data_IF_909563531607
#
_entry.id   IF_909563531607
#
_cell.length_a   1.000
_cell.length_b   1.000
_cell.length_c   1.000
_cell.angle_alpha   90.00
_cell.angle_beta   90.00
_cell.angle_gamma   90.00
#
_symmetry.space_group_name_H-M   'P 1'
#
loop_
_entity.id
_entity.type
_entity.pdbx_description
1 polymer ?
#
# COMPACT_ATOMS: atom_id res chain seq x y z
N UNK A 1 45.61 37.87 31.12
CA UNK A 1 44.67 37.57 30.24
C UNK A 1 43.99 35.90 30.75
N UNK A 2 42.49 36.34 30.71
CA UNK A 2 41.95 34.76 31.24
C UNK A 2 40.92 34.51 29.91
N UNK A 3 41.52 33.38 29.38
CA UNK A 3 40.87 33.04 28.24
C UNK A 3 39.40 31.96 28.82
N UNK A 4 38.27 32.21 28.78
CA UNK A 4 37.04 31.81 28.97
C UNK A 4 36.82 30.68 27.84
N UNK A 5 37.24 29.53 28.25
CA UNK A 5 36.77 28.22 27.14
C UNK A 5 35.32 28.17 27.36
N UNK A 6 33.87 28.98 26.31
CA UNK A 6 33.18 28.35 25.81
C UNK A 6 33.15 26.89 25.69
N UNK A 7 32.26 25.60 26.26
CA UNK A 7 32.28 24.42 26.33
C UNK A 7 30.78 24.36 25.81
N UNK A 8 30.46 24.51 24.59
CA UNK A 8 28.94 23.96 23.55
C UNK A 8 28.55 22.71 23.88
N UNK A 9 27.90 22.28 24.69
CA UNK A 9 27.64 20.91 25.05
C UNK A 9 26.28 20.78 23.94
N UNK A 10 27.06 19.73 23.00
CA UNK A 10 25.59 19.42 21.78
C UNK A 10 25.01 18.51 22.56
N UNK A 11 23.40 18.80 22.99
CA UNK A 11 23.16 18.14 22.91
C UNK A 11 22.10 17.33 22.00
N UNK A 12 22.17 16.61 21.95
CA UNK A 12 21.44 15.40 20.72
C UNK A 12 20.34 14.59 21.14
N UNK A 13 19.46 15.04 21.37
CA UNK A 13 18.47 14.66 21.28
C UNK A 13 18.20 13.10 20.15
N UNK A 14 18.61 12.27 21.07
CA UNK A 14 18.27 10.64 20.43
C UNK A 14 16.65 10.75 20.45
N UNK A 15 16.10 11.07 19.29
CA UNK A 15 14.60 10.57 18.80
C UNK A 15 14.57 9.32 18.83
N UNK A 16 14.16 8.19 19.76
CA UNK A 16 13.68 6.85 19.83
C UNK A 16 12.65 6.98 18.83
N UNK A 17 12.86 6.99 17.42
CA UNK A 17 11.48 6.44 16.48
C UNK A 17 11.23 5.15 16.66
N UNK A 18 10.46 4.80 17.97
CA UNK A 18 9.73 3.41 18.03
C UNK A 18 9.30 3.31 16.35
N UNK A 19 9.87 2.25 16.34
CA UNK A 19 9.05 1.29 14.82
C UNK A 19 7.82 1.36 14.88
N UNK A 20 6.65 2.07 14.59
CA UNK A 20 4.99 1.87 14.40
C UNK A 20 5.09 1.04 13.81
N UNK A 21 4.14 -0.01 14.51
CA UNK A 21 3.72 -0.90 13.61
C UNK A 21 2.71 -0.17 12.73
N UNK A 22 2.81 -0.30 10.96
CA UNK A 22 1.76 0.54 10.38
C UNK A 22 0.32 -0.27 10.46
N UNK A 23 -0.65 0.11 11.03
CA UNK A 23 -1.99 -0.15 10.98
C UNK A 23 -2.30 -1.08 9.83
N UNK A 24 -2.30 -0.21 8.60
CA UNK A 24 -2.51 -0.24 6.89
C UNK A 24 -2.04 -1.61 6.71
N UNK A 25 -0.98 -2.25 7.15
CA UNK A 25 -0.60 -3.52 7.38
C UNK A 25 -1.14 -4.75 8.47
N UNK A 26 -2.26 -4.03 8.82
CA UNK A 26 -2.60 -5.47 9.92
C UNK A 26 -3.94 -5.68 9.44
N UNK A 27 -4.24 -7.42 8.95
CA UNK A 27 -5.43 -7.99 8.91
C UNK A 27 -6.56 -7.09 9.40
N UNK A 28 -6.40 -7.32 10.60
CA UNK A 28 -7.95 -6.86 11.32
C UNK A 28 -8.33 -5.30 11.10
N UNK A 29 -7.58 -4.47 10.81
CA UNK A 29 -8.17 -3.46 10.72
C UNK A 29 -8.71 -3.41 9.07
N UNK A 30 -8.50 -3.90 7.93
CA UNK A 30 -9.16 -4.19 6.80
C UNK A 30 -10.49 -4.71 6.93
N UNK A 31 -10.66 -5.98 7.80
CA UNK A 31 -11.54 -6.67 8.11
C UNK A 31 -12.84 -6.14 9.08
N UNK A 32 -12.75 -4.71 9.49
CA UNK A 32 -13.22 -3.52 10.26
C UNK A 32 -14.17 -3.07 8.79
N UNK A 33 -13.44 -3.19 7.88
CA UNK A 33 -14.45 -2.58 6.46
C UNK A 33 -14.05 -0.63 6.58
N UNK A 34 -12.81 -0.21 6.80
CA UNK A 34 -12.62 1.13 7.13
C UNK A 34 -13.43 2.36 6.27
N UNK A 35 -13.69 3.15 6.50
CA UNK A 35 -13.95 4.04 5.79
C UNK A 35 -12.94 5.04 5.32
N UNK A 36 -12.84 5.88 4.00
CA UNK A 36 -11.50 6.79 3.36
C UNK A 36 -11.40 7.61 4.32
N UNK A 37 -12.63 8.19 5.33
CA UNK A 37 -11.64 9.41 6.32
C UNK A 37 -10.64 8.25 7.57
N UNK A 38 -10.99 6.89 7.98
CA UNK A 38 -10.54 5.92 8.91
C UNK A 38 -9.24 5.83 8.13
N UNK A 39 -9.09 5.61 7.15
CA UNK A 39 -7.80 5.61 5.82
C UNK A 39 -6.89 6.86 6.04
N UNK A 40 -7.49 7.93 5.74
CA UNK A 40 -6.66 9.41 6.01
C UNK A 40 -5.83 9.25 7.64
N UNK A 41 -7.08 9.38 8.03
CA UNK A 41 -6.79 9.42 9.51
C UNK A 41 -5.35 8.90 9.95
N UNK A 42 -5.36 7.08 9.69
CA UNK A 42 -4.19 6.07 9.68
C UNK A 42 -2.40 7.15 9.00
N UNK A 43 -3.00 7.46 7.95
CA UNK A 43 -1.67 8.24 7.27
C UNK A 43 -1.16 9.00 8.10
N UNK A 44 -2.49 10.34 8.28
CA UNK A 44 -1.77 11.22 9.46
C UNK A 44 -1.07 11.14 10.43
N UNK A 45 -1.09 9.78 10.55
CA UNK A 45 -0.37 9.27 11.86
C UNK A 45 0.81 8.64 11.62
N UNK A 46 1.39 8.60 10.44
CA UNK A 46 2.25 8.39 10.23
C UNK A 46 2.21 6.98 9.79
N UNK A 47 1.25 6.31 9.47
CA UNK A 47 1.39 4.82 9.19
C UNK A 47 1.21 5.13 7.51
N UNK A 48 2.50 4.17 6.51
CA UNK A 48 2.83 4.49 5.01
C UNK A 48 1.49 3.56 4.51
N UNK A 49 1.06 4.47 3.25
CA UNK A 49 0.14 3.32 2.56
C UNK A 49 0.83 2.86 1.02
N UNK A 50 1.92 2.74 1.41
CA UNK A 50 2.33 2.07 0.25
C UNK A 50 3.56 1.11 0.95
N UNK A 51 3.79 0.71 2.36
CA UNK A 51 4.59 0.05 2.81
C UNK A 51 4.76 -1.41 2.46
N UNK A 52 5.24 -2.14 2.22
CA UNK A 52 5.14 -3.69 2.37
C UNK A 52 4.81 -4.65 3.59
N UNK A 53 4.47 -5.54 3.76
CA UNK A 53 4.30 -6.60 4.85
C UNK A 53 5.60 -7.35 4.51
N UNK A 54 5.87 -8.53 5.18
CA UNK A 54 7.22 -9.58 5.12
C UNK A 54 6.77 -10.65 3.82
N UNK A 55 5.45 -10.77 3.46
CA UNK A 55 4.36 -11.32 2.02
C UNK A 55 4.67 -10.15 1.51
N UNK A 56 4.90 -9.53 1.07
CA UNK A 56 4.86 -8.71 0.17
C UNK A 56 3.59 -8.01 -0.11
N UNK A 57 2.80 -8.09 0.77
CA UNK A 57 0.97 -7.14 0.51
C UNK A 57 1.36 -5.68 1.06
N UNK A 58 0.86 -4.62 0.03
CA UNK A 58 0.72 -3.37 1.23
C UNK A 58 -0.78 -3.01 0.96
N UNK A 59 -0.86 -2.03 1.53
CA UNK A 59 -2.33 -1.59 1.82
C UNK A 59 -3.06 -1.51 0.97
N UNK A 60 -2.72 -1.30 -0.50
CA UNK A 60 -3.62 -1.27 -1.64
C UNK A 60 -4.24 -2.75 -2.01
N UNK A 61 -3.48 -3.99 -2.18
CA UNK A 61 -3.75 -4.69 -2.03
C UNK A 61 -4.11 -5.78 -0.91
N UNK A 62 -4.29 -5.13 -0.15
CA UNK A 62 -5.22 -5.36 1.01
C UNK A 62 -6.91 -4.87 0.98
N UNK A 63 -6.68 -3.92 0.67
CA UNK A 63 -8.25 -3.03 0.46
C UNK A 63 -8.75 -3.94 -0.47
N UNK A 64 -8.03 -4.32 -1.47
CA UNK A 64 -8.65 -5.17 -2.81
C UNK A 64 -9.06 -6.32 -2.59
N UNK A 65 -8.47 -7.30 -1.39
CA UNK A 65 -8.67 -8.80 -1.03
C UNK A 65 -9.99 -8.51 0.34
N UNK A 66 -9.96 -7.53 0.92
CA UNK A 66 -10.91 -7.09 1.88
C UNK A 66 -12.27 -6.68 0.96
N UNK A 67 -12.26 -6.19 -0.39
CA UNK A 67 -13.26 -5.66 -0.78
C UNK A 67 -13.89 -4.41 -0.58
N UNK A 68 -13.20 -4.12 0.10
CA UNK A 68 -13.30 -2.65 0.69
C UNK A 68 -13.69 -1.58 -0.73
N UNK A 69 -14.32 -0.82 -0.32
CA UNK A 69 -15.04 0.12 -0.76
C UNK A 69 -14.02 1.43 -1.85
N UNK A 70 -14.89 1.36 -2.92
CA UNK A 70 -13.79 1.43 -4.25
C UNK A 70 -13.18 2.88 -4.35
N UNK A 71 -13.66 3.54 -3.34
CA UNK A 71 -13.13 5.28 -3.18
C UNK A 71 -11.88 4.96 -1.99
N UNK A 72 -11.77 4.04 -1.18
CA UNK A 72 -10.43 4.08 -0.16
C UNK A 72 -9.56 3.09 -1.02
N UNK A 73 -9.99 2.19 -2.48
CA UNK A 73 -8.86 1.93 -3.13
C UNK A 73 -8.27 2.54 -4.10
N UNK A 74 -9.08 3.48 -4.74
CA UNK A 74 -8.70 4.57 -5.51
C UNK A 74 -7.53 5.55 -4.75
N UNK A 75 -8.11 6.09 -4.20
CA UNK A 75 -7.27 7.02 -2.99
C UNK A 75 -5.72 6.21 -2.37
N UNK A 76 -5.95 4.81 -1.83
CA UNK A 76 -4.51 4.35 -2.07
C UNK A 76 -3.81 4.07 -3.50
N UNK A 77 -4.38 4.46 -4.52
CA UNK A 77 -3.55 3.99 -5.83
C UNK A 77 -2.82 4.88 -5.63
N UNK A 78 -3.64 6.14 -5.74
CA UNK A 78 -3.15 7.68 -5.50
C UNK A 78 -1.96 7.98 -4.68
N UNK A 79 -1.71 7.11 -3.75
CA UNK A 79 -0.65 7.69 -2.78
C UNK A 79 1.13 7.57 -3.16
N UNK A 80 1.87 8.10 -3.18
CA UNK A 80 3.10 7.93 -3.48
C UNK A 80 3.51 6.81 -3.18
N UNK A 81 4.13 5.97 -4.06
CA UNK A 81 4.87 4.70 -3.74
C UNK A 81 3.94 3.36 -3.95
N UNK A 82 2.70 3.71 -4.51
CA UNK A 82 1.39 2.95 -5.20
C UNK A 82 1.85 3.12 -6.59
N UNK A 83 2.91 2.36 -7.52
CA UNK A 83 2.55 2.83 -8.66
C UNK A 83 2.09 1.61 -9.34
N UNK A 84 1.41 1.70 -10.53
CA UNK A 84 0.91 0.64 -11.29
C UNK A 84 1.40 -0.36 -11.71
N UNK A 85 2.63 -0.40 -11.89
CA UNK A 85 3.66 -1.68 -12.11
C UNK A 85 4.09 -2.17 -10.73
N UNK A 86 3.71 -1.70 -9.74
CA UNK A 86 4.55 -2.61 -8.38
C UNK A 86 4.30 -3.97 -7.97
N UNK A 87 5.19 -4.44 -7.95
CA UNK A 87 5.30 -5.48 -7.98
C UNK A 87 5.04 -6.01 -5.92
N UNK A 88 3.96 -7.06 -5.91
CA UNK A 88 3.45 -7.48 -5.05
C UNK A 88 3.60 -8.92 -4.57
N UNK A 89 2.51 -9.48 -3.28
CA UNK A 89 3.28 -10.67 -3.12
C UNK A 89 3.10 -12.03 -4.36
N UNK A 90 3.78 -12.72 -4.97
CA UNK A 90 3.97 -13.49 -5.84
C UNK A 90 4.38 -12.77 -7.33
N UNK A 91 4.78 -11.43 -6.97
CA UNK A 91 4.96 -10.79 -8.05
C UNK A 91 3.61 -10.05 -9.00
N UNK A 92 2.57 -9.99 -8.01
CA UNK A 92 1.04 -9.82 -8.74
C UNK A 92 1.27 -8.36 -8.73
N UNK A 93 0.61 -8.06 -9.99
CA UNK A 93 0.52 -5.96 -10.06
C UNK A 93 -1.29 -5.96 -9.41
N UNK A 94 -1.22 -4.75 -8.94
CA UNK A 94 -2.92 -4.48 -8.67
C UNK A 94 -3.59 -4.94 -9.70
N UNK A 95 -3.41 -4.52 -10.59
CA UNK A 95 -4.22 -5.00 -11.84
C UNK A 95 -4.62 -7.17 -11.99
N UNK A 96 -3.83 -7.37 -11.52
CA UNK A 96 -4.14 -9.08 -11.20
C UNK A 96 -4.94 -9.34 -9.66
N UNK A 97 -4.73 -8.56 -8.70
CA UNK A 97 -5.12 -8.49 -7.72
C UNK A 97 -7.41 -7.72 -7.90
N UNK A 98 -6.98 -7.12 -8.88
CA UNK A 98 -9.04 -6.50 -9.05
C UNK A 98 -9.28 -7.56 -10.10
N UNK A 99 -8.76 -8.13 -10.79
CA UNK A 99 -9.46 -8.81 -11.99
C UNK A 99 -9.59 -10.49 -11.06
N UNK A 100 -8.79 -10.76 -9.46
CA UNK A 100 -8.89 -11.94 -9.18
C UNK A 100 -10.23 -11.59 -7.90
N UNK A 101 -10.47 -10.11 -7.51
CA UNK A 101 -11.48 -9.77 -6.95
C UNK A 101 -12.77 -9.76 -7.69
N UNK A 102 -12.61 -9.49 -9.13
CA UNK A 102 -13.71 -9.53 -10.17
C UNK A 102 -14.15 -7.55 -10.08
N UNK A 103 -13.54 -7.00 -9.57
CA UNK A 103 -13.66 -5.31 -9.36
C UNK A 103 -13.02 -4.96 -11.01
N UNK A 104 -14.34 -4.89 -11.16
CA UNK A 104 -14.15 -3.90 -12.70
C UNK A 104 -14.12 -2.40 -12.73
N UNK A 105 -14.71 -1.98 -12.11
CA UNK A 105 -14.39 -0.29 -11.66
C UNK A 105 -12.88 -0.08 -11.33
N UNK A 106 -12.17 -1.04 -10.84
CA UNK A 106 -10.75 -0.86 -10.35
C UNK A 106 -9.63 -1.42 -11.60
N UNK A 107 -10.49 -2.34 -11.98
CA UNK A 107 -9.83 -2.76 -13.22
C UNK A 107 -9.39 -1.90 -14.64
N UNK A 108 -10.42 -1.38 -14.41
CA UNK A 108 -10.65 0.01 -15.95
C UNK A 108 -9.66 0.94 -15.32
N UNK A 109 -9.82 1.47 -13.94
CA UNK A 109 -8.81 2.26 -13.70
C UNK A 109 -7.35 2.29 -13.25
N UNK A 110 -6.79 1.03 -13.30
CA UNK A 110 -5.71 0.45 -13.81
C UNK A 110 -5.19 0.33 -14.89
N UNK A 111 -5.90 0.22 -16.16
CA UNK A 111 -5.70 -0.20 -17.07
C UNK A 111 -5.46 1.06 -17.80
N UNK A 112 -6.25 2.23 -17.32
CA UNK A 112 -6.40 3.61 -17.98
C UNK A 112 -5.01 4.43 -17.42
N UNK A 113 -4.71 3.85 -15.90
CA UNK A 113 -3.00 4.42 -15.45
C UNK A 113 -2.27 3.82 -16.30
N UNK A 114 -2.22 2.82 -17.14
CA UNK A 114 -0.94 2.16 -17.51
C UNK A 114 -0.72 0.67 -17.34
N UNK A 115 -1.86 0.20 -16.40
CA UNK A 115 -1.38 -1.43 -16.24
C UNK A 115 -0.78 -2.06 -17.54
N UNK A 116 0.08 -2.75 -17.39
CA UNK A 116 -0.07 -4.31 -18.67
C UNK A 116 -0.96 -5.07 -18.37
N UNK A 117 -1.50 -5.07 -19.37
CA UNK A 117 -2.52 -6.18 -19.27
C UNK A 117 -2.12 -7.42 -19.95
N UNK A 118 -0.87 -7.95 -20.34
CA UNK A 118 -0.11 -8.60 -20.62
C UNK A 118 0.82 -9.50 -19.59
N UNK A 119 0.78 -8.26 -18.42
CA UNK A 119 1.69 -9.05 -17.28
C UNK A 119 1.60 -10.41 -16.81
N UNK A 120 2.53 -10.84 -17.02
CA UNK A 120 2.58 -12.32 -16.06
C UNK A 120 3.06 -12.00 -14.29
N UNK A 121 2.75 -13.03 -13.51
CA UNK A 121 2.96 -13.17 -12.39
C UNK A 121 5.01 -14.05 -12.13
N UNK A 122 4.56 -14.32 -10.72
CA UNK A 122 5.94 -15.02 -10.65
C UNK A 122 5.56 -16.49 -10.99
N UNK A 123 4.32 -17.22 -10.90
CA UNK A 123 3.89 -18.41 -11.63
C UNK A 123 3.69 -18.54 -13.32
N UNK A 124 4.08 -17.23 -13.70
CA UNK A 124 3.37 -16.95 -15.62
C UNK A 124 1.84 -16.58 -15.61
N UNK A 125 1.42 -16.34 -14.92
CA UNK A 125 0.22 -16.53 -14.86
C UNK A 125 -0.49 -15.09 -15.34
N UNK A 126 -1.00 -14.82 -16.54
CA UNK A 126 -1.40 -13.33 -16.89
C UNK A 126 -2.81 -12.86 -16.03
N UNK A 127 -3.20 -12.05 -16.71
CA UNK A 127 -4.28 -10.70 -15.77
C UNK A 127 -5.26 -11.59 -16.05
N UNK A 128 -5.81 -12.14 -17.62
CA UNK A 128 -6.99 -12.81 -17.98
C UNK A 128 -7.51 -13.92 -17.19
N UNK A 129 -6.29 -14.64 -16.93
CA UNK A 129 -6.88 -15.86 -16.03
C UNK A 129 -7.27 -15.54 -14.61
N UNK A 130 -6.55 -14.43 -13.73
CA UNK A 130 -7.23 -14.05 -12.59
C UNK A 130 -8.72 -13.37 -13.21
N UNK A 131 -8.99 -12.86 -14.04
CA UNK A 131 -10.79 -12.19 -14.34
C UNK A 131 -11.43 -13.59 -14.43
N UNK A 132 -10.85 -14.77 -15.29
CA UNK A 132 -11.69 -15.83 -15.91
C UNK A 132 -12.25 -16.47 -14.52
N UNK A 133 -10.99 -16.55 -13.36
CA UNK A 133 -11.32 -17.44 -12.49
C UNK A 133 -12.27 -16.41 -11.07
N UNK A 134 -12.70 -15.23 -11.29
CA UNK A 134 -13.57 -14.11 -10.66
C UNK A 134 -14.93 -14.64 -10.98
N UNK A 135 -15.59 -15.18 -12.24
CA UNK A 135 -17.01 -15.22 -13.24
C UNK A 135 -17.28 -16.32 -12.62
#
# INVERSE_FOLDING_TARGET
MRKTFFTVIFLSAIFFVKAQNNTLLQADFWKSNPTLETVKSEISKGNSPSEQNGGFHDPVTMAINNRISNDVIKFLIEQEGNVVHKKTHHSRSYLQWAAAAGNLEIVKLLIDKGSDVHYKDSYGTPVIAYAASAG
#
